data_IF_868274877629
#
_entry.id   IF_868274877629
#
_cell.length_a   1.000
_cell.length_b   1.000
_cell.length_c   1.000
_cell.angle_alpha   90.00
_cell.angle_beta   90.00
_cell.angle_gamma   90.00
#
_symmetry.space_group_name_H-M   'P 1'
#
loop_
_entity.id
_entity.type
_entity.pdbx_description
1 polymer ?
#
# COMPACT_ATOMS: atom_id res chain seq x y z
N UNK A 1 -6.59 5.22 -9.49
CA UNK A 1 -4.23 5.02 -9.49
C UNK A 1 -4.29 4.59 -8.40
N UNK A 2 -3.13 3.30 -8.43
CA UNK A 2 -3.15 2.78 -7.16
C UNK A 2 -1.87 3.60 -6.94
N UNK A 3 -1.19 4.26 -5.93
CA UNK A 3 0.25 4.53 -5.30
C UNK A 3 1.47 3.70 -4.50
N UNK A 4 2.06 3.40 -5.42
CA UNK A 4 3.41 2.16 -4.21
C UNK A 4 4.64 3.45 -4.21
N UNK A 5 4.99 3.49 -3.39
CA UNK A 5 6.36 4.13 -2.22
C UNK A 5 6.98 2.79 -2.30
N UNK A 6 8.51 2.63 -2.95
CA UNK A 6 9.74 1.97 -2.68
C UNK A 6 10.26 2.51 -1.79
N UNK A 7 10.80 1.64 -0.84
CA UNK A 7 12.14 2.28 -0.27
C UNK A 7 13.11 0.96 0.41
N UNK A 8 14.51 0.98 -0.38
CA UNK A 8 15.23 0.26 0.02
C UNK A 8 16.34 0.54 -0.39
N UNK A 9 18.04 0.63 -0.02
CA UNK A 9 18.91 1.43 -0.23
C UNK A 9 19.82 0.32 -1.31
N UNK A 10 19.21 -0.68 -1.65
CA UNK A 10 19.65 -1.90 -3.30
C UNK A 10 18.82 -0.84 -4.31
N UNK A 11 19.49 -0.34 -5.54
CA UNK A 11 18.74 0.29 -6.21
C UNK A 11 18.36 -1.09 -7.17
N UNK A 12 18.99 -2.43 -7.23
CA UNK A 12 18.67 -3.34 -8.12
C UNK A 12 17.21 -4.07 -7.40
N UNK A 13 17.15 -3.83 -6.14
CA UNK A 13 15.87 -4.04 -5.18
C UNK A 13 14.48 -3.49 -6.01
N UNK A 14 14.97 -2.21 -5.87
CA UNK A 14 13.83 -1.38 -6.41
C UNK A 14 13.45 -1.53 -7.61
N UNK A 15 13.95 -1.75 -8.60
CA UNK A 15 14.10 -1.77 -9.80
C UNK A 15 13.09 -3.12 -10.13
N UNK A 16 13.58 -4.47 -9.68
CA UNK A 16 12.85 -5.50 -9.31
C UNK A 16 11.62 -5.59 -9.32
N UNK A 17 11.44 -4.86 -8.08
CA UNK A 17 10.14 -4.92 -7.42
C UNK A 17 8.81 -3.80 -8.06
N UNK A 18 9.87 -2.74 -8.69
CA UNK A 18 9.12 -2.24 -9.42
C UNK A 18 8.50 -2.86 -10.83
N UNK A 19 9.50 -3.85 -11.36
CA UNK A 19 9.13 -4.65 -12.34
C UNK A 19 8.26 -5.42 -12.13
N UNK A 20 7.91 -6.24 -10.87
CA UNK A 20 6.88 -6.74 -10.26
C UNK A 20 5.65 -5.93 -10.07
N UNK A 21 5.37 -4.92 -9.86
CA UNK A 21 4.16 -3.80 -9.47
C UNK A 21 3.83 -3.83 -10.88
N UNK A 22 5.08 -3.25 -12.39
CA UNK A 22 4.22 -3.32 -13.31
C UNK A 22 3.43 -4.50 -14.38
N UNK A 23 4.16 -5.48 -13.90
CA UNK A 23 4.03 -6.63 -14.42
C UNK A 23 2.54 -7.35 -13.94
N UNK A 24 2.44 -7.11 -12.91
CA UNK A 24 1.01 -7.06 -11.96
C UNK A 24 -0.15 -6.27 -12.30
N UNK A 25 0.40 -4.75 -12.33
CA UNK A 25 -0.26 -3.78 -12.58
C UNK A 25 -1.22 -4.10 -14.74
N UNK A 26 -0.09 -4.43 -15.46
CA UNK A 26 -0.80 -4.89 -16.30
C UNK A 26 -1.76 -6.18 -16.49
N UNK A 27 -1.58 -7.23 -16.03
CA UNK A 27 -2.14 -8.16 -15.86
C UNK A 27 -3.53 -8.18 -15.14
N UNK A 28 -4.11 -6.79 -14.63
CA UNK A 28 -4.98 -6.79 -13.71
C UNK A 28 -5.57 -5.49 -13.88
N UNK A 29 -5.25 -5.30 -15.22
CA UNK A 29 -5.08 -3.76 -15.89
C UNK A 29 -5.76 -2.26 -14.93
N UNK A 30 -4.58 -2.29 -13.89
CA UNK A 30 -5.04 -1.17 -13.27
C UNK A 30 -3.65 -0.08 -13.34
N UNK A 31 -4.05 0.83 -13.48
CA UNK A 31 -3.54 1.91 -13.72
C UNK A 31 -2.38 2.17 -11.72
N UNK A 32 -0.94 2.23 -11.83
CA UNK A 32 0.18 2.35 -11.09
C UNK A 32 1.03 3.69 -11.20
N UNK A 33 1.42 4.52 -9.73
CA UNK A 33 2.35 5.40 -10.40
C UNK A 33 3.59 4.92 -8.98
N UNK A 34 4.70 4.55 -9.03
CA UNK A 34 5.45 3.83 -8.72
C UNK A 34 7.05 5.35 -8.24
N UNK A 35 6.85 5.25 -6.86
CA UNK A 35 8.11 6.44 -6.57
C UNK A 35 8.82 5.19 -6.19
N UNK A 36 10.32 5.58 -6.22
CA UNK A 36 11.32 4.61 -5.56
C UNK A 36 12.58 6.31 -4.70
N UNK A 37 12.70 5.22 -3.91
CA UNK A 37 13.65 6.02 -2.67
C UNK A 37 14.54 5.26 -2.03
N UNK A 38 15.77 5.42 -2.22
CA UNK A 38 17.10 4.54 -1.56
C UNK A 38 17.06 5.23 0.48
N UNK A 39 16.43 5.83 0.42
CA UNK A 39 16.81 5.97 2.35
C UNK A 39 15.42 6.39 2.41
N UNK A 40 14.93 6.10 4.01
CA UNK A 40 13.81 6.18 4.68
C UNK A 40 13.83 7.40 5.16
N UNK A 41 14.87 8.74 5.04
CA UNK A 41 14.67 10.06 5.36
C UNK A 41 14.56 10.58 4.09
N UNK A 42 14.56 10.60 3.00
CA UNK A 42 13.83 11.11 1.24
C UNK A 42 12.76 10.64 1.46
N UNK A 43 11.89 9.58 1.57
CA UNK A 43 10.69 9.00 2.16
C UNK A 43 10.19 10.01 2.74
N UNK A 44 10.29 10.37 4.06
CA UNK A 44 9.60 11.47 4.78
C UNK A 44 9.71 13.33 5.05
N UNK A 45 11.02 13.10 3.50
CA UNK A 45 11.03 14.68 3.74
C UNK A 45 10.11 14.73 2.16
N UNK A 46 10.32 13.70 1.18
CA UNK A 46 9.65 13.79 0.05
C UNK A 46 8.13 13.87 -0.48
N UNK A 47 7.59 12.81 0.52
CA UNK A 47 6.44 11.84 0.24
C UNK A 47 4.96 12.43 1.72
N UNK A 48 4.38 12.46 1.27
CA UNK A 48 3.31 12.79 1.65
C UNK A 48 2.04 11.44 1.70
N UNK A 49 1.79 10.86 2.68
CA UNK A 49 1.46 9.54 2.08
C UNK A 49 -0.51 9.84 2.30
N UNK A 50 -1.29 9.18 1.43
CA UNK A 50 -2.40 9.31 1.34
C UNK A 50 -3.28 8.17 1.65
N UNK A 51 -4.26 7.97 1.54
CA UNK A 51 -5.36 6.65 1.92
C UNK A 51 -5.07 6.17 0.86
N UNK A 52 -4.64 4.71 1.47
CA UNK A 52 -4.15 3.62 0.20
C UNK A 52 -3.26 3.16 -0.45
N UNK A 53 -2.24 4.18 -0.06
CA UNK A 53 -1.04 4.36 -0.44
C UNK A 53 -0.62 2.73 0.00
N UNK A 54 0.62 1.95 -1.23
CA UNK A 54 1.05 1.00 -0.49
C UNK A 54 3.06 1.29 -0.71
N UNK A 55 3.02 1.17 0.89
CA UNK A 55 4.32 1.34 0.89
C UNK A 55 5.61 0.17 1.45
N UNK A 56 6.04 -0.18 0.29
CA UNK A 56 6.95 -1.30 0.29
C UNK A 56 8.47 -1.04 0.19
N UNK A 57 9.03 -1.57 2.04
CA UNK A 57 9.64 -1.04 2.54
C UNK A 57 11.11 -1.96 3.02
N UNK A 58 12.38 -2.24 2.70
CA UNK A 58 13.18 -3.02 3.05
C UNK A 58 13.28 -2.50 4.55
N UNK A 59 13.10 -3.14 5.48
CA UNK A 59 13.64 -3.34 7.05
C UNK A 59 15.14 -3.08 7.11
N UNK A 60 16.44 -3.06 6.86
CA UNK A 60 17.67 -3.30 6.89
C UNK A 60 17.98 -1.89 5.96
N UNK A 61 18.31 -0.68 6.62
CA UNK A 61 18.82 0.10 5.16
C UNK A 61 19.49 0.85 6.54
N UNK A 62 20.71 1.45 5.88
CA UNK A 62 21.61 2.12 7.22
C UNK A 62 21.55 3.54 7.77
N UNK A 63 20.36 4.34 7.20
CA UNK A 63 20.53 5.52 7.88
C UNK A 63 19.02 5.69 8.63
N UNK A 64 18.06 4.71 8.30
CA UNK A 64 16.88 4.85 8.74
C UNK A 64 16.20 3.44 8.52
N UNK A 65 16.24 2.21 9.67
CA UNK A 65 15.53 1.62 9.34
C UNK A 65 13.83 0.80 9.27
N UNK A 66 13.53 0.31 8.29
CA UNK A 66 11.95 0.97 7.74
C UNK A 66 11.07 0.41 8.61
N UNK A 67 11.55 -0.06 9.95
CA UNK A 67 10.23 -0.14 11.09
C UNK A 67 9.95 1.02 11.61
N UNK A 68 11.23 2.32 11.93
CA UNK A 68 11.50 3.44 11.79
C UNK A 68 10.57 4.30 11.06
N UNK A 69 10.84 4.45 9.74
CA UNK A 69 10.00 4.71 8.80
C UNK A 69 8.92 4.64 8.75
N UNK A 70 8.23 3.81 8.92
CA UNK A 70 6.60 2.92 8.78
C UNK A 70 5.61 3.86 10.45
N UNK A 71 6.63 3.81 11.51
CA UNK A 71 5.89 4.40 12.39
C UNK A 71 6.12 6.17 12.57
N UNK A 72 7.17 6.44 11.95
CA UNK A 72 7.14 7.97 11.65
C UNK A 72 5.93 8.45 10.57
N UNK A 73 5.82 7.59 9.61
CA UNK A 73 4.59 7.50 7.91
C UNK A 73 3.33 7.13 9.02
N UNK A 74 3.06 6.48 9.85
CA UNK A 74 1.99 6.31 10.26
C UNK A 74 1.27 7.35 11.22
N UNK A 75 2.55 8.13 12.04
CA UNK A 75 2.19 9.11 12.75
C UNK A 75 1.66 10.60 11.94
N UNK A 76 1.83 10.43 10.73
CA UNK A 76 1.58 11.72 9.77
C UNK A 76 0.31 10.76 9.12
N UNK A 77 0.06 10.08 9.19
CA UNK A 77 -1.36 8.95 8.40
C UNK A 77 -2.00 7.84 8.85
N UNK A 78 -2.37 7.08 9.75
CA UNK A 78 -2.74 5.59 9.80
C UNK A 78 -2.91 4.89 8.96
N UNK A 79 -3.80 5.24 7.65
CA UNK A 79 -4.53 4.43 6.67
C UNK A 79 -3.97 4.32 5.44
N UNK A 80 -2.56 3.65 5.80
CA UNK A 80 -1.90 3.40 4.26
C UNK A 80 -1.32 1.94 4.71
N UNK A 81 -1.42 1.56 3.58
CA UNK A 81 -0.64 -0.61 3.86
C UNK A 81 0.40 -0.12 3.66
N UNK A 82 1.32 -0.92 4.63
CA UNK A 82 3.02 -1.30 4.46
C UNK A 82 2.94 -2.89 4.24
N UNK A 83 3.78 -2.87 3.40
CA UNK A 83 4.50 -4.54 3.21
C UNK A 83 6.26 -4.35 3.41
N UNK A 84 6.50 -5.51 4.45
CA UNK A 84 7.92 -4.95 4.29
C UNK A 84 9.02 -6.09 3.82
N UNK A 85 10.09 -5.31 3.39
CA UNK A 85 10.86 -6.61 2.95
C UNK A 85 12.38 -7.15 3.34
N UNK A 86 12.71 -7.72 3.52
CA UNK A 86 13.86 -8.34 4.04
C UNK A 86 14.82 -9.41 3.92
N UNK A 87 15.83 -9.68 4.04
CA UNK A 87 16.62 -10.58 3.69
C UNK A 87 16.52 -11.98 5.16
N UNK A 88 16.30 -11.42 6.32
CA UNK A 88 15.96 -12.20 7.46
C UNK A 88 14.45 -12.38 7.69
N UNK A 89 14.08 -13.45 8.16
CA UNK A 89 12.78 -13.64 8.94
C UNK A 89 12.91 -13.18 10.61
N UNK A 90 13.69 -12.79 10.96
CA UNK A 90 13.69 -12.33 12.25
C UNK A 90 13.09 -11.33 12.92
N UNK A 91 12.85 -10.10 11.80
CA UNK A 91 12.52 -9.25 12.14
C UNK A 91 10.81 -8.96 11.82
N UNK A 92 10.42 -10.12 11.55
CA UNK A 92 8.79 -10.12 11.67
C UNK A 92 7.97 -9.78 12.72
N UNK A 93 8.01 -10.54 13.86
CA UNK A 93 7.88 -10.23 15.17
C UNK A 93 8.24 -8.75 15.76
N UNK A 94 9.01 -8.24 15.42
CA UNK A 94 9.21 -6.82 15.49
C UNK A 94 8.37 -6.20 14.51
N UNK A 95 8.09 -6.53 13.51
CA UNK A 95 7.16 -5.15 12.21
C UNK A 95 5.88 -5.83 12.69
N UNK A 96 5.49 -6.72 13.70
CA UNK A 96 3.88 -6.73 13.73
C UNK A 96 3.40 -5.91 14.85
N UNK A 97 4.62 -4.39 15.24
CA UNK A 97 3.74 -3.37 16.28
C UNK A 97 3.73 -2.41 14.90
N UNK A 98 4.50 -2.58 13.70
CA UNK A 98 3.74 -1.42 12.50
C UNK A 98 2.08 -2.02 11.72
N UNK A 99 2.01 -2.85 12.48
CA UNK A 99 0.88 -3.39 11.62
C UNK A 99 0.63 -3.58 9.96
N UNK A 100 2.01 -4.06 9.55
CA UNK A 100 2.31 -4.08 8.13
C UNK A 100 1.12 -4.95 7.87
N UNK A 101 0.96 -4.68 6.81
CA UNK A 101 -0.32 -5.41 6.27
C UNK A 101 0.31 -7.11 5.14
N UNK A 102 1.60 -7.47 4.93
CA UNK A 102 2.61 -8.64 4.64
C UNK A 102 3.96 -8.24 5.05
N UNK A 103 4.69 -9.22 4.93
CA UNK A 103 6.48 -9.22 5.23
C UNK A 103 6.59 -10.66 4.15
N UNK A 104 7.17 -10.04 3.17
CA UNK A 104 8.36 -10.71 2.27
C UNK A 104 9.61 -11.14 2.73
N UNK A 105 9.78 -12.22 2.25
CA UNK A 105 11.72 -13.06 2.86
C UNK A 105 12.02 -12.90 1.45
N UNK A 106 13.82 -11.49 0.96
CA UNK A 106 14.14 -11.56 -0.05
C UNK A 106 14.97 -13.11 -0.10
N UNK A 107 15.27 -13.47 -1.46
CA UNK A 107 14.84 -13.03 -2.47
C UNK A 107 13.34 -13.58 -2.84
N UNK A 108 12.00 -12.65 -3.05
CA UNK A 108 11.29 -13.37 -3.62
C UNK A 108 10.86 -13.18 -4.61
N UNK A 109 10.23 -14.25 -4.97
CA UNK A 109 9.42 -14.37 -6.35
C UNK A 109 8.35 -13.67 -6.85
N UNK A 110 7.99 -13.29 -8.13
CA UNK A 110 6.73 -12.97 -8.51
C UNK A 110 5.66 -13.40 -8.25
N UNK A 111 5.28 -14.66 -8.21
CA UNK A 111 4.35 -15.56 -7.33
C UNK A 111 4.02 -14.97 -6.26
N UNK A 112 4.81 -14.69 -5.21
CA UNK A 112 4.63 -14.75 -3.54
C UNK A 112 4.05 -13.29 -3.64
N UNK A 113 5.00 -12.22 -4.61
CA UNK A 113 4.83 -10.96 -4.49
C UNK A 113 3.26 -10.64 -5.31
N UNK A 114 2.78 -11.19 -6.32
CA UNK A 114 1.67 -10.89 -6.90
C UNK A 114 0.14 -11.43 -6.22
N UNK A 115 0.54 -13.20 -5.57
CA UNK A 115 -0.37 -13.44 -4.45
C UNK A 115 -0.60 -12.28 -3.07
N UNK A 116 0.55 -11.93 -2.72
CA UNK A 116 -0.03 -10.49 -1.68
C UNK A 116 -0.73 -9.75 -1.93
N UNK A 117 -0.27 -8.60 -2.98
CA UNK A 117 -0.94 -8.08 -3.74
C UNK A 117 -2.60 -8.18 -4.03
N UNK A 118 -2.49 -9.24 -4.72
CA UNK A 118 -3.91 -9.41 -4.98
C UNK A 118 -5.05 -10.08 -3.95
N UNK A 119 -4.41 -10.42 -2.25
CA UNK A 119 -4.89 -10.44 -1.33
C UNK A 119 -5.26 -8.89 -0.47
N UNK A 120 -4.33 -8.24 -0.63
CA UNK A 120 -4.33 -6.78 -0.18
C UNK A 120 -5.50 -6.41 -1.01
N UNK A 121 -5.67 -6.35 -2.53
CA UNK A 121 -6.70 -5.38 -3.49
C UNK A 121 -8.12 -6.08 -2.96
N UNK A 122 -8.25 -7.69 -2.66
CA UNK A 122 -9.57 -7.74 -2.02
C UNK A 122 -9.89 -6.97 -1.09
N UNK A 123 -8.54 -7.20 -0.23
CA UNK A 123 -8.94 -6.34 1.39
C UNK A 123 -10.20 -4.81 1.01
N UNK A 124 -9.12 -4.16 -0.11
CA UNK A 124 -9.16 -3.19 -0.27
C UNK A 124 -10.85 -2.67 -0.69
N UNK A 125 -10.42 -3.46 -1.63
CA UNK A 125 -12.59 -3.98 -2.67
C UNK A 125 -13.54 -3.96 -1.86
N UNK A 126 -13.58 -4.81 -0.61
CA UNK A 126 -14.28 -5.23 0.42
C UNK A 126 -14.93 -3.86 1.59
N UNK A 127 -13.85 -3.15 1.31
CA UNK A 127 -14.24 -2.04 2.06
C UNK A 127 -14.88 -0.68 1.14
N UNK A 128 -15.02 -0.52 -0.18
CA UNK A 128 -15.61 0.29 -0.76
C UNK A 128 -17.09 -0.25 -1.42
N UNK A 129 -17.93 0.52 -1.35
CA UNK A 129 -19.21 0.61 -1.82
C UNK A 129 -19.49 1.61 -3.20
N UNK A 130 -19.92 0.72 -4.01
CA UNK A 130 -20.03 1.33 -5.50
C UNK A 130 -21.70 1.82 -5.86
N UNK A 131 -21.50 3.04 -5.64
CA UNK A 131 -22.84 4.07 -5.58
C UNK A 131 -23.35 4.47 -7.27
N UNK A 132 -24.22 3.65 -8.00
CA UNK A 132 -24.64 4.19 -9.19
C UNK A 132 -25.68 5.16 -9.11
N UNK A 133 -25.50 6.38 -9.80
CA UNK A 133 -26.16 7.57 -9.86
C UNK A 133 -26.61 8.27 -11.85
N UNK A 134 -27.52 7.37 -11.91
CA UNK A 134 -28.07 7.46 -13.56
C UNK A 134 -27.09 6.89 -14.25
N UNK A 135 -26.29 7.57 -15.01
CA UNK A 135 -24.66 6.66 -16.03
C UNK A 135 -23.75 6.60 -15.04
N UNK A 136 -23.55 7.40 -14.23
CA UNK A 136 -21.90 7.11 -13.29
C UNK A 136 -22.16 6.44 -12.64
N UNK A 137 -21.11 5.60 -12.28
CA UNK A 137 -20.31 4.90 -10.67
C UNK A 137 -19.41 5.12 -10.17
N UNK A 138 -19.75 5.65 -8.78
CA UNK A 138 -19.20 6.67 -7.72
C UNK A 138 -18.34 5.24 -6.86
N UNK A 139 -16.68 5.17 -6.84
CA UNK A 139 -16.70 3.91 -5.46
C UNK A 139 -16.87 5.11 -4.07
N UNK A 140 -17.05 4.53 -2.81
CA UNK A 140 -16.85 5.34 -2.32
C UNK A 140 -16.58 4.49 -0.89
N UNK A 141 -15.39 4.99 0.03
CA UNK A 141 -14.87 3.90 0.94
C UNK A 141 -15.95 4.03 2.12
N UNK A 142 -15.96 2.45 2.34
CA UNK A 142 -17.11 2.29 3.36
C UNK A 142 -16.75 3.27 4.70
N UNK A 143 -15.31 3.09 5.05
CA UNK A 143 -15.29 4.03 6.37
C UNK A 143 -15.44 5.43 6.27
N UNK A 144 -15.88 6.01 5.02
CA UNK A 144 -15.92 7.41 4.76
C UNK A 144 -18.05 7.73 5.14
N UNK A 145 -18.29 6.47 5.12
CA UNK A 145 -19.82 6.60 4.93
C UNK A 145 -20.39 6.52 6.67
N UNK A 146 -20.43 7.65 7.50
CA UNK A 146 -20.92 7.89 8.26
C UNK A 146 -22.73 7.04 8.53
N UNK A 147 -23.55 7.67 7.63
CA UNK A 147 -24.98 6.55 7.38
C UNK A 147 -25.07 7.05 6.49
N UNK A 148 -26.28 6.39 5.68
CA UNK A 148 -27.13 5.74 4.80
C UNK A 148 -28.63 6.59 4.59
N UNK A 149 -29.42 7.63 4.25
CA UNK A 149 -30.44 7.74 3.87
C UNK A 149 -31.33 7.73 3.13
N UNK A 150 -32.52 7.02 3.16
CA UNK A 150 -33.18 6.44 1.58
C UNK A 150 -34.30 7.57 1.86
N UNK A 151 -34.95 8.30 1.07
CA UNK A 151 -35.66 9.21 0.95
C UNK A 151 -36.62 9.14 -0.51
N UNK A 152 -38.01 9.17 -0.32
CA UNK A 152 -38.36 9.36 -1.69
C UNK A 152 -37.71 9.32 -3.24
N UNK A 153 -37.15 8.16 -3.36
CA UNK A 153 -36.21 7.44 -4.49
C UNK A 153 -34.46 8.01 -4.21
N UNK A 154 -34.22 8.82 -3.49
CA UNK A 154 -32.92 9.24 -3.30
C UNK A 154 -32.38 8.71 -2.30
N UNK A 155 -30.78 8.09 -2.43
CA UNK A 155 -29.95 7.99 -1.41
C UNK A 155 -28.97 8.44 -1.40
N UNK A 156 -28.57 9.33 0.14
CA UNK A 156 -27.85 10.27 0.62
C UNK A 156 -26.92 9.62 1.04
N UNK A 157 -25.04 9.89 0.96
CA UNK A 157 -24.45 9.23 1.64
C UNK A 157 -23.69 9.99 2.64
N UNK A 158 -23.54 10.41 3.72
CA UNK A 158 -22.99 11.46 4.62
C UNK A 158 -21.83 10.66 5.68
#
# INVERSE_FOLDING_TARGET
>A
MLRFILCDDDELQLDEIAGFIRQWADTNKINVEISQFTSGKAVLEQFQPQRNDIVICDIMMPDMDGLTLANSLRSLRPDFHIIFMSSSKDFALQAYDAHPYGYLVKPCSYEAFSALLGNLMQKVRMHTLSVHSGHETYKLPITDISFVEATNRQTVFN
#
